data_IF_634664795964
#
_entry.id   IF_634664795964
#
_cell.length_a   1.000
_cell.length_b   1.000
_cell.length_c   1.000
_cell.angle_alpha   90.00
_cell.angle_beta   90.00
_cell.angle_gamma   90.00
#
_symmetry.space_group_name_H-M   'P 1'
#
loop_
_entity.id
_entity.type
_entity.pdbx_description
1 polymer ?
#
# COMPACT_ATOMS: atom_id res chain seq x y z
N UNK A 1 -83.99 35.20 -55.53
CA UNK A 1 -84.98 34.94 -56.18
C UNK A 1 -85.44 33.54 -55.15
N UNK A 2 -86.29 33.78 -54.61
CA UNK A 2 -87.83 33.32 -53.83
C UNK A 2 -87.29 31.93 -53.36
N UNK A 3 -87.88 31.14 -52.34
CA UNK A 3 -88.85 31.75 -51.37
C UNK A 3 -89.94 30.90 -50.44
N UNK A 4 -89.45 31.45 -49.79
CA UNK A 4 -90.85 30.75 -48.45
C UNK A 4 -91.04 29.01 -48.10
N UNK A 5 -90.50 28.81 -47.06
CA UNK A 5 -91.43 28.62 -45.85
C UNK A 5 -93.15 27.74 -46.14
N UNK A 6 -93.34 27.50 -44.89
CA UNK A 6 -93.03 27.27 -43.70
C UNK A 6 -94.22 25.42 -43.40
N UNK A 7 -94.21 25.32 -41.81
CA UNK A 7 -95.58 25.00 -41.20
C UNK A 7 -95.10 23.21 -40.61
N UNK A 8 -95.31 23.43 -39.58
CA UNK A 8 -96.01 22.78 -38.28
C UNK A 8 -95.82 21.77 -38.04
N UNK A 9 -95.72 21.45 -36.96
CA UNK A 9 -96.53 21.46 -35.10
C UNK A 9 -96.39 19.94 -34.92
N UNK A 10 -95.93 19.68 -33.52
CA UNK A 10 -96.53 19.25 -32.56
C UNK A 10 -96.58 17.51 -32.50
N UNK A 11 -95.91 17.18 -31.70
CA UNK A 11 -96.50 16.17 -30.86
C UNK A 11 -95.51 15.55 -29.77
N UNK A 12 -94.74 16.36 -28.74
CA UNK A 12 -95.72 16.31 -27.33
C UNK A 12 -95.26 14.96 -26.61
N UNK A 13 -94.50 14.88 -25.78
CA UNK A 13 -94.54 14.00 -24.55
C UNK A 13 -94.30 12.91 -24.27
N UNK A 14 -93.69 12.26 -23.77
CA UNK A 14 -93.10 10.66 -22.51
C UNK A 14 -92.43 9.95 -23.37
N UNK A 15 -91.40 10.09 -23.68
CA UNK A 15 -90.51 8.53 -22.79
C UNK A 15 -89.56 8.89 -21.69
N UNK A 16 -89.54 8.86 -20.35
CA UNK A 16 -88.71 8.91 -19.18
C UNK A 16 -87.31 9.40 -19.44
N UNK A 17 -86.61 9.89 -18.69
CA UNK A 17 -85.32 9.26 -18.34
C UNK A 17 -84.70 8.37 -17.72
N UNK A 18 -84.21 7.37 -18.60
CA UNK A 18 -83.57 6.38 -17.58
C UNK A 18 -82.25 7.24 -17.58
N UNK A 19 -81.36 7.80 -16.34
CA UNK A 19 -80.53 8.12 -16.07
C UNK A 19 -79.63 6.39 -16.31
N UNK A 20 -78.42 6.61 -17.17
CA UNK A 20 -77.46 5.20 -16.74
C UNK A 20 -76.90 5.39 -16.09
N UNK A 21 -76.49 5.07 -14.94
CA UNK A 21 -75.90 5.03 -13.87
C UNK A 21 -74.06 4.32 -14.19
N UNK A 22 -74.03 4.16 -15.53
CA UNK A 22 -72.99 3.38 -15.51
C UNK A 22 -71.85 4.06 -16.05
N UNK A 23 -71.18 5.60 -16.54
CA UNK A 23 -70.92 5.90 -17.11
C UNK A 23 -69.75 6.46 -16.20
N UNK A 24 -70.27 7.10 -15.07
CA UNK A 24 -69.31 7.16 -13.81
C UNK A 24 -68.51 5.92 -12.78
N UNK A 25 -69.16 5.21 -12.66
CA UNK A 25 -68.15 3.93 -12.47
C UNK A 25 -67.35 3.31 -13.55
N UNK A 26 -67.44 3.62 -14.54
CA UNK A 26 -66.54 2.93 -15.32
C UNK A 26 -65.21 3.96 -15.25
N UNK A 27 -65.52 5.42 -15.17
CA UNK A 27 -64.07 6.61 -15.11
C UNK A 27 -63.77 6.09 -14.09
N UNK A 28 -64.23 5.97 -12.61
CA UNK A 28 -63.38 5.56 -11.73
C UNK A 28 -63.00 4.76 -11.66
N UNK A 29 -63.55 3.61 -12.46
CA UNK A 29 -62.41 2.18 -12.06
C UNK A 29 -61.38 2.14 -13.39
N UNK A 30 -61.46 3.19 -14.13
CA UNK A 30 -60.83 3.45 -14.86
C UNK A 30 -59.04 3.84 -14.41
N UNK A 31 -59.51 5.12 -13.55
CA UNK A 31 -58.80 6.08 -12.44
C UNK A 31 -58.09 5.04 -11.81
N UNK A 32 -58.79 4.15 -11.24
CA UNK A 32 -58.06 3.75 -9.65
C UNK A 32 -57.04 2.33 -10.57
N UNK A 33 -57.09 2.42 -11.67
CA UNK A 33 -56.59 0.93 -12.36
C UNK A 33 -55.37 1.60 -12.73
N UNK A 34 -55.19 3.19 -13.47
CA UNK A 34 -54.53 3.70 -13.81
C UNK A 34 -53.29 4.15 -12.06
N UNK A 35 -54.15 4.26 -11.16
CA UNK A 35 -53.05 4.91 -10.20
C UNK A 35 -52.54 4.20 -9.50
N UNK A 36 -52.98 2.91 -9.62
CA UNK A 36 -52.48 1.46 -8.81
C UNK A 36 -51.21 1.01 -10.33
N UNK A 37 -51.71 1.25 -11.11
CA UNK A 37 -50.57 0.33 -12.13
C UNK A 37 -49.61 1.57 -11.95
N UNK A 38 -49.82 3.08 -11.86
CA UNK A 38 -48.31 4.08 -12.04
C UNK A 38 -47.40 3.85 -10.84
N UNK A 39 -48.28 3.33 -9.61
CA UNK A 39 -47.84 2.96 -8.11
C UNK A 39 -46.90 1.42 -8.13
N UNK A 40 -47.26 0.55 -8.72
CA UNK A 40 -46.84 -0.60 -9.20
C UNK A 40 -45.33 -0.34 -10.02
N UNK A 41 -45.46 0.49 -11.28
CA UNK A 41 -44.02 0.35 -11.86
C UNK A 41 -43.42 1.81 -11.22
N UNK A 42 -44.04 2.62 -10.10
CA UNK A 42 -42.87 3.52 -9.31
C UNK A 42 -42.47 2.49 -8.22
N UNK A 43 -42.78 1.46 -7.39
CA UNK A 43 -42.80 0.69 -6.77
C UNK A 43 -41.40 -0.37 -7.24
N UNK A 44 -41.92 -1.12 -8.64
CA UNK A 44 -41.08 -1.42 -9.56
C UNK A 44 -39.69 -0.82 -10.03
N UNK A 45 -39.54 0.74 -9.93
CA UNK A 45 -38.38 1.08 -10.35
C UNK A 45 -37.85 1.56 -9.15
N UNK A 46 -37.96 1.62 -7.90
CA UNK A 46 -37.44 1.88 -6.26
C UNK A 46 -36.76 0.39 -5.90
N UNK A 47 -37.87 -0.40 -6.31
CA UNK A 47 -37.00 -1.90 -5.88
C UNK A 47 -35.84 -2.04 -6.95
N UNK A 48 -36.27 -1.71 -7.87
CA UNK A 48 -35.00 -1.89 -8.92
C UNK A 48 -33.83 -1.02 -8.60
N UNK A 49 -33.99 0.22 -8.55
CA UNK A 49 -32.68 1.38 -7.69
C UNK A 49 -32.17 0.83 -6.60
N UNK A 50 -33.33 0.47 -5.85
CA UNK A 50 -32.43 -0.43 -4.58
C UNK A 50 -31.29 -1.33 -4.69
N UNK A 51 -32.13 -2.55 -5.78
CA UNK A 51 -30.75 -3.71 -6.43
C UNK A 51 -29.44 -3.13 -6.44
N UNK A 52 -29.65 -1.89 -7.55
CA UNK A 52 -28.31 -1.32 -8.24
C UNK A 52 -27.71 -0.53 -7.56
N UNK A 53 -28.23 -0.08 -6.04
CA UNK A 53 -27.42 0.73 -5.30
C UNK A 53 -26.77 -0.19 -4.48
N UNK A 54 -27.13 -1.57 -4.55
CA UNK A 54 -26.77 -2.29 -3.44
C UNK A 54 -25.29 -3.29 -4.13
N UNK A 55 -25.26 -2.92 -5.17
CA UNK A 55 -24.54 -3.84 -5.50
C UNK A 55 -22.79 -3.42 -6.36
N UNK A 56 -22.82 -2.17 -5.51
CA UNK A 56 -21.53 -1.38 -5.94
C UNK A 56 -20.96 -0.81 -4.68
N UNK A 57 -20.63 -1.21 -3.40
CA UNK A 57 -19.93 -1.42 -2.41
C UNK A 57 -18.54 -1.97 -2.98
N UNK A 58 -18.06 -2.33 -4.14
CA UNK A 58 -16.93 -2.68 -4.24
C UNK A 58 -15.79 -2.49 -3.31
N UNK A 59 -15.67 -3.70 -2.61
CA UNK A 59 -14.97 -3.27 -1.12
C UNK A 59 -13.38 -3.25 -1.65
N UNK A 60 -13.31 -1.76 -0.78
CA UNK A 60 -11.78 -0.89 -0.83
C UNK A 60 -10.67 -2.40 -0.91
N UNK A 61 -9.53 -2.66 -1.85
CA UNK A 61 -8.42 -3.89 -2.09
C UNK A 61 -7.78 -3.46 -1.16
N UNK A 62 -7.64 -2.75 0.03
CA UNK A 62 -6.89 -2.85 1.31
C UNK A 62 -8.34 -2.05 2.14
N UNK A 63 -8.48 -3.02 3.33
CA UNK A 63 -9.27 -2.26 4.29
C UNK A 63 -8.57 -2.45 5.73
N UNK A 64 -8.78 -1.20 6.56
CA UNK A 64 -8.12 -0.89 7.61
C UNK A 64 -9.03 -1.67 8.83
N UNK A 65 -8.10 -2.89 9.26
CA UNK A 65 -8.56 -3.71 10.06
C UNK A 65 -8.56 -3.00 11.42
N UNK A 66 -7.30 -2.76 12.12
CA UNK A 66 -7.33 -2.40 13.65
C UNK A 66 -5.99 -1.07 13.01
N UNK A 67 -6.17 -0.23 14.39
CA UNK A 67 -4.57 -0.07 14.75
C UNK A 67 -4.33 0.05 16.10
N UNK A 68 -2.70 -0.30 16.48
CA UNK A 68 -2.25 -0.22 17.65
C UNK A 68 -1.37 0.88 17.81
N UNK A 69 -1.85 1.50 18.69
CA UNK A 69 -0.98 2.86 19.46
C UNK A 69 0.12 2.76 19.87
N UNK A 70 1.36 3.37 19.59
CA UNK A 70 2.70 3.58 19.98
C UNK A 70 2.97 3.81 21.21
N UNK A 71 1.96 4.89 21.77
CA UNK A 71 2.19 5.60 22.60
C UNK A 71 2.79 6.94 22.43
N UNK A 72 3.84 7.59 23.58
CA UNK A 72 4.65 8.67 23.54
C UNK A 72 5.17 8.76 22.20
N UNK A 73 5.10 8.51 21.28
CA UNK A 73 6.17 8.43 20.07
C UNK A 73 5.68 9.52 18.86
N UNK A 74 6.90 10.31 18.90
CA UNK A 74 6.96 11.45 17.69
C UNK A 74 7.66 11.65 16.80
N UNK A 75 7.51 12.67 15.83
CA UNK A 75 8.46 12.87 14.82
C UNK A 75 8.51 11.78 13.85
N UNK A 76 9.35 11.08 13.54
CA UNK A 76 9.37 10.38 12.27
C UNK A 76 9.56 8.68 12.38
N UNK A 77 8.77 7.95 11.82
CA UNK A 77 8.69 6.28 12.14
C UNK A 77 9.57 6.25 10.90
N UNK A 78 10.39 4.99 10.61
CA UNK A 78 10.89 4.16 9.53
C UNK A 78 10.89 2.94 9.33
N UNK A 79 11.88 2.18 8.64
CA UNK A 79 11.13 0.93 8.56
C UNK A 79 10.94 -0.27 9.39
N UNK A 80 10.40 -1.13 9.12
CA UNK A 80 9.81 -1.87 9.93
C UNK A 80 10.38 -3.47 9.26
N UNK A 81 10.20 -4.57 10.73
CA UNK A 81 10.56 -5.50 10.72
C UNK A 81 9.95 -6.85 11.21
N UNK A 82 9.61 -7.75 11.24
CA UNK A 82 8.73 -9.24 11.92
C UNK A 82 9.58 -10.36 12.20
N UNK A 83 9.07 -9.98 13.74
CA UNK A 83 9.59 -11.70 13.85
C UNK A 83 8.39 -12.82 13.58
N UNK A 84 7.97 -13.40 12.95
CA UNK A 84 6.94 -14.35 12.48
C UNK A 84 6.71 -15.07 13.68
N UNK A 85 7.70 -15.94 14.13
CA UNK A 85 7.84 -16.84 14.85
C UNK A 85 6.70 -16.34 16.39
N UNK A 86 7.21 -15.40 17.33
CA UNK A 86 6.44 -14.88 17.51
C UNK A 86 5.44 -13.70 18.03
N UNK A 87 5.30 -13.29 16.57
CA UNK A 87 4.10 -12.24 15.82
C UNK A 87 4.51 -11.17 16.43
N UNK A 88 5.88 -10.90 16.73
CA UNK A 88 6.60 -9.07 16.65
C UNK A 88 6.43 -8.35 15.50
N UNK A 89 6.24 -6.94 15.95
CA UNK A 89 7.04 -6.13 14.95
C UNK A 89 7.77 -5.38 15.54
N UNK A 90 8.93 -4.85 15.34
CA UNK A 90 10.35 -4.00 15.16
C UNK A 90 9.88 -2.82 14.92
N UNK A 91 9.67 -1.76 15.11
CA UNK A 91 9.45 -0.17 14.88
C UNK A 91 10.11 0.62 14.66
N UNK A 92 11.23 0.76 13.92
CA UNK A 92 12.48 1.95 13.97
C UNK A 92 11.38 3.65 14.54
N UNK A 93 11.48 3.92 15.56
CA UNK A 93 11.39 5.26 16.12
C UNK A 93 12.19 6.29 16.03
N UNK A 94 12.79 6.61 14.63
CA UNK A 94 13.57 7.29 14.70
C UNK A 94 14.03 8.77 14.94
N UNK A 95 12.42 9.45 15.42
CA UNK A 95 12.39 10.44 15.78
C UNK A 95 12.47 10.89 17.36
N UNK A 96 12.92 9.68 18.04
CA UNK A 96 12.85 9.01 19.69
C UNK A 96 14.39 8.48 20.07
N UNK A 97 15.00 8.23 18.98
CA UNK A 97 16.14 7.20 18.98
C UNK A 97 15.36 5.98 19.43
N UNK A 98 14.43 5.45 19.38
CA UNK A 98 14.03 3.89 20.21
C UNK A 98 13.57 3.12 18.65
N UNK A 99 13.46 1.77 19.16
CA UNK A 99 13.02 0.94 18.13
C UNK A 99 11.69 0.18 19.45
N UNK A 100 10.34 0.29 18.70
CA UNK A 100 9.74 -0.23 19.63
C UNK A 100 9.00 -1.54 19.15
N UNK A 101 9.01 -2.48 20.11
CA UNK A 101 8.39 -3.84 19.89
C UNK A 101 6.75 -4.03 20.45
N UNK A 102 6.59 -4.47 19.16
CA UNK A 102 4.63 -4.55 19.00
C UNK A 102 4.12 -6.09 19.08
N UNK A 103 3.53 -6.50 20.27
CA UNK A 103 3.00 -7.88 20.05
C UNK A 103 1.64 -7.56 19.07
N UNK A 104 1.69 -8.19 17.67
CA UNK A 104 0.76 -8.31 17.19
C UNK A 104 -0.99 -9.23 17.23
N UNK A 105 -0.29 -10.19 18.49
CA UNK A 105 -1.38 -10.67 18.51
C UNK A 105 -2.26 -10.20 19.59
N UNK A 106 -1.07 -9.75 20.78
CA UNK A 106 -1.74 -8.54 21.80
C UNK A 106 -2.37 -7.40 21.31
N UNK A 107 -2.05 -6.73 20.32
CA UNK A 107 -1.85 -5.22 19.53
C UNK A 107 -1.64 -4.19 20.61
N UNK A 108 -0.07 -4.78 21.42
CA UNK A 108 0.01 -3.61 22.44
C UNK A 108 1.57 -3.36 22.06
N UNK A 109 2.35 -2.11 22.84
CA UNK A 109 3.63 -2.06 22.78
C UNK A 109 4.27 -2.66 23.70
N UNK A 110 4.84 -3.74 23.81
CA UNK A 110 5.70 -4.85 24.93
C UNK A 110 6.45 -4.54 25.41
N UNK A 111 7.14 -3.80 24.58
CA UNK A 111 8.88 -3.03 24.89
C UNK A 111 9.49 -2.08 23.78
N UNK A 112 10.85 -1.32 24.74
CA UNK A 112 11.11 -0.46 23.35
C UNK A 112 12.16 -0.26 24.46
N UNK A 113 13.29 -0.73 23.16
CA UNK A 113 14.74 -0.27 23.02
C UNK A 113 15.42 1.21 23.03
N UNK A 114 16.31 1.66 23.79
CA UNK A 114 16.52 2.85 23.97
C UNK A 114 17.70 2.92 23.74
N UNK A 115 18.56 4.68 23.36
CA UNK A 115 20.00 4.38 23.48
C UNK A 115 20.55 3.86 22.55
N UNK A 116 19.30 4.61 21.31
CA UNK A 116 19.59 4.28 19.68
C UNK A 116 20.28 5.82 19.22
N UNK A 117 20.43 5.66 18.02
CA UNK A 117 20.92 7.38 17.48
C UNK A 117 20.21 7.01 15.91
N UNK A 118 19.19 7.87 16.29
CA UNK A 118 18.36 7.75 14.84
C UNK A 118 18.14 6.17 14.27
N UNK A 119 17.37 5.39 14.88
CA UNK A 119 17.59 4.16 14.00
C UNK A 119 16.57 4.76 12.62
N UNK A 120 17.37 3.89 11.68
CA UNK A 120 16.63 3.82 10.43
C UNK A 120 15.82 2.10 9.87
N UNK A 121 16.80 1.66 9.43
CA UNK A 121 16.85 0.38 9.16
C UNK A 121 16.69 -0.72 10.75
N UNK A 122 15.84 -1.55 10.54
CA UNK A 122 15.63 -2.94 11.17
C UNK A 122 15.59 -3.97 10.67
N UNK A 123 15.78 -5.07 10.83
CA UNK A 123 15.83 -6.76 10.33
C UNK A 123 15.95 -7.62 11.18
N UNK A 124 15.58 -8.74 11.00
CA UNK A 124 15.01 -10.06 11.56
C UNK A 124 15.79 -10.73 11.38
N UNK A 125 16.98 -11.49 11.65
CA UNK A 125 17.57 -12.94 10.87
C UNK A 125 16.94 -13.63 11.88
N UNK A 126 16.06 -14.75 11.63
CA UNK A 126 15.37 -15.56 12.21
C UNK A 126 16.12 -16.93 12.80
N UNK A 127 17.36 -17.12 11.89
CA UNK A 127 17.91 -18.43 12.33
C UNK A 127 19.13 -18.32 13.05
N UNK A 128 19.75 -17.27 13.66
CA UNK A 128 19.98 -16.72 14.73
C UNK A 128 19.41 -15.71 16.23
N UNK A 129 18.51 -15.87 15.88
CA UNK A 129 17.20 -14.93 17.14
C UNK A 129 17.57 -13.36 17.07
N UNK A 130 18.36 -13.14 16.05
CA UNK A 130 19.26 -11.59 16.22
C UNK A 130 18.19 -10.86 15.53
N UNK A 131 18.29 -9.53 16.39
CA UNK A 131 17.74 -8.12 15.73
C UNK A 131 18.28 -7.41 15.31
N UNK A 132 18.62 -6.55 14.15
CA UNK A 132 19.77 -6.00 13.36
C UNK A 132 19.17 -4.62 13.76
N UNK A 133 19.92 -3.44 14.18
CA UNK A 133 19.24 -1.95 14.13
C UNK A 133 20.15 -1.01 13.34
N UNK A 134 20.05 -0.37 12.38
CA UNK A 134 21.06 0.37 11.78
C UNK A 134 20.77 1.75 12.19
N UNK A 135 21.61 2.36 12.42
CA UNK A 135 21.16 3.85 13.43
C UNK A 135 21.60 5.14 11.99
N UNK A 136 21.11 5.70 11.64
CA UNK A 136 21.78 7.00 10.81
C UNK A 136 22.68 7.79 11.20
N UNK A 137 22.74 8.25 12.73
CA UNK A 137 22.91 9.26 12.93
C UNK A 137 24.62 8.98 13.77
N UNK A 138 24.57 7.98 14.31
CA UNK A 138 26.50 7.35 14.20
C UNK A 138 27.05 5.86 13.28
N UNK A 139 26.17 5.70 12.37
CA UNK A 139 26.72 5.05 11.37
C UNK A 139 26.84 3.57 12.09
N UNK A 140 26.18 2.98 13.36
CA UNK A 140 26.76 1.70 13.74
C UNK A 140 25.47 0.75 13.78
N UNK A 141 25.42 -0.31 13.56
CA UNK A 141 24.51 -1.15 14.02
C UNK A 141 24.44 -1.83 15.17
N UNK A 142 23.52 -2.09 15.64
CA UNK A 142 23.59 -2.41 17.03
C UNK A 142 22.55 -3.74 16.65
N UNK A 143 23.11 -4.97 17.80
CA UNK A 143 22.53 -6.48 17.75
C UNK A 143 22.09 -6.59 19.05
N UNK A 144 21.09 -7.51 18.87
CA UNK A 144 19.65 -7.89 20.27
C UNK A 144 19.63 -9.37 19.97
N UNK A 145 20.00 -10.03 20.67
CA UNK A 145 19.35 -11.30 20.69
C UNK A 145 18.08 -12.08 21.73
N UNK A 146 17.79 -13.35 21.10
CA UNK A 146 16.42 -14.05 21.88
C UNK A 146 15.26 -13.17 22.26
N UNK A 147 14.39 -13.62 23.09
CA UNK A 147 12.81 -13.04 22.98
C UNK A 147 13.14 -11.99 24.28
N UNK A 148 14.35 -11.38 25.06
CA UNK A 148 14.37 -10.35 26.05
C UNK A 148 15.23 -9.60 25.01
N UNK A 149 15.50 -9.77 23.60
CA UNK A 149 16.33 -8.30 23.13
C UNK A 149 17.55 -7.95 24.34
N UNK A 150 18.16 -8.64 24.21
CA UNK A 150 19.62 -8.83 25.20
C UNK A 150 20.83 -7.93 23.89
N UNK A 151 21.24 -7.14 24.35
CA UNK A 151 22.15 -6.29 23.50
C UNK A 151 23.58 -7.48 23.54
N UNK A 152 24.18 -7.41 22.11
CA UNK A 152 24.84 -8.25 22.12
C UNK A 152 25.85 -7.88 21.47
N UNK A 153 25.80 -6.99 20.63
CA UNK A 153 27.03 -6.42 20.04
C UNK A 153 26.48 -4.74 19.03
N UNK A 154 27.69 -4.40 18.41
CA UNK A 154 27.40 -3.67 17.72
C UNK A 154 29.10 -3.83 16.61
N UNK A 155 28.62 -3.03 15.34
CA UNK A 155 28.91 -3.06 14.00
C UNK A 155 29.36 -1.23 14.07
N UNK A 156 30.54 -1.49 13.45
CA UNK A 156 30.50 0.16 13.35
C UNK A 156 30.62 0.01 11.50
N UNK A 157 30.02 0.93 10.69
CA UNK A 157 30.02 1.11 9.33
C UNK A 157 30.14 2.69 9.00
N UNK A 158 30.89 3.34 9.99
CA UNK A 158 31.10 4.98 9.94
C UNK A 158 30.31 5.83 9.78
N UNK A 159 29.11 5.73 9.08
CA UNK A 159 28.18 6.92 9.36
C UNK A 159 26.81 6.45 8.32
N UNK A 160 25.56 7.10 8.80
CA UNK A 160 24.25 7.09 8.09
C UNK A 160 24.19 5.10 7.11
N UNK A 161 23.57 4.17 8.10
CA UNK A 161 23.54 3.09 7.85
C UNK A 161 21.96 2.85 8.22
N UNK A 162 21.60 2.51 7.33
CA UNK A 162 20.46 2.65 7.00
C UNK A 162 19.75 1.26 6.37
N UNK A 163 18.95 0.74 5.04
CA UNK A 163 18.09 0.02 5.10
C UNK A 163 18.91 -1.36 5.20
N UNK A 164 18.26 -2.64 5.78
CA UNK A 164 18.11 -3.73 6.09
C UNK A 164 17.74 -4.67 5.22
N UNK A 165 18.69 -5.44 4.59
CA UNK A 165 17.50 -7.10 3.73
C UNK A 165 18.48 -8.50 4.36
N UNK A 166 17.98 -8.83 4.88
CA UNK A 166 18.14 -10.61 5.30
C UNK A 166 18.33 -11.48 4.16
N UNK A 167 19.39 -11.95 4.09
CA UNK A 167 19.94 -13.03 2.84
C UNK A 167 20.01 -14.04 3.32
N UNK A 168 18.57 -14.59 3.54
CA UNK A 168 18.45 -15.83 4.77
C UNK A 168 19.37 -17.46 3.81
N UNK A 169 19.19 -17.51 2.17
CA UNK A 169 19.85 -18.38 1.53
C UNK A 169 21.37 -18.18 1.99
N UNK A 170 22.10 -17.15 1.56
CA UNK A 170 23.08 -17.29 1.86
C UNK A 170 23.80 -16.36 3.19
N UNK A 171 23.03 -16.70 4.29
CA UNK A 171 23.08 -16.68 5.71
C UNK A 171 24.15 -15.62 5.85
N UNK A 172 23.46 -14.21 4.96
CA UNK A 172 23.86 -12.62 5.63
C UNK A 172 22.88 -11.72 5.59
N UNK A 173 23.56 -10.67 6.31
CA UNK A 173 22.85 -9.85 6.57
C UNK A 173 23.17 -8.64 5.94
N UNK A 174 22.47 -7.77 4.92
CA UNK A 174 23.09 -6.75 4.29
C UNK A 174 22.42 -5.40 4.11
N UNK A 175 23.62 -4.65 4.12
CA UNK A 175 23.07 -3.06 4.85
C UNK A 175 23.89 -2.13 4.21
N UNK A 176 22.40 -1.09 3.78
CA UNK A 176 23.03 0.45 3.45
C UNK A 176 23.89 1.00 4.33
N UNK A 177 24.89 1.79 3.77
CA UNK A 177 25.66 3.27 4.48
C UNK A 177 26.51 4.02 3.94
N UNK A 178 26.85 4.99 5.00
CA UNK A 178 27.41 5.88 4.38
C UNK A 178 27.46 6.72 2.95
N UNK A 179 28.18 7.35 2.26
CA UNK A 179 28.08 8.06 1.51
C UNK A 179 28.49 6.70 -0.18
N UNK A 180 28.20 5.77 0.33
CA UNK A 180 28.07 4.40 -0.90
C UNK A 180 28.59 3.57 -0.47
N UNK A 181 27.80 2.57 -0.14
CA UNK A 181 28.31 1.10 0.09
C UNK A 181 27.13 0.11 0.66
N UNK A 182 27.54 -0.88 0.41
CA UNK A 182 26.28 -2.22 1.26
C UNK A 182 27.47 -2.85 1.95
N UNK A 183 27.18 -2.78 3.26
CA UNK A 183 27.57 -3.83 4.14
C UNK A 183 27.23 -5.30 4.06
N UNK A 184 28.18 -6.69 3.71
CA UNK A 184 27.71 -7.67 3.98
C UNK A 184 28.05 -8.28 5.19
N UNK A 185 27.22 -9.11 6.23
CA UNK A 185 27.46 -9.07 7.45
C UNK A 185 27.31 -10.74 7.42
N UNK A 186 27.89 -11.92 7.93
CA UNK A 186 27.95 -12.68 8.00
C UNK A 186 27.09 -13.25 9.78
N UNK A 187 25.34 -13.92 9.14
CA UNK A 187 24.54 -13.86 10.25
C UNK A 187 25.34 -14.82 11.78
N UNK A 188 25.72 -15.59 11.41
CA UNK A 188 26.39 -16.52 12.83
C UNK A 188 27.02 -15.77 13.33
N UNK A 189 28.20 -15.27 13.01
CA UNK A 189 29.64 -14.46 13.82
C UNK A 189 29.27 -13.20 13.49
N UNK A 190 28.06 -12.02 13.41
CA UNK A 190 28.11 -10.80 13.15
C UNK A 190 29.29 -9.85 12.83
N UNK A 191 30.20 -10.80 11.88
CA UNK A 191 31.20 -9.70 11.25
C UNK A 191 31.31 -9.60 10.20
N UNK A 192 31.14 -8.01 9.84
CA UNK A 192 31.47 -7.87 7.92
C UNK A 192 32.62 -8.87 7.47
N UNK A 193 31.57 -9.53 6.37
CA UNK A 193 32.64 -9.81 5.54
C UNK A 193 33.04 -9.60 4.19
N UNK A 194 32.14 -8.80 3.67
CA UNK A 194 32.69 -8.11 2.13
C UNK A 194 32.02 -6.48 2.36
N UNK A 195 32.05 -5.33 1.24
CA UNK A 195 31.63 -4.78 1.47
C UNK A 195 31.68 -4.49 -0.21
N UNK A 196 30.37 -3.84 -0.77
CA UNK A 196 30.20 -3.10 -1.71
C UNK A 196 30.30 -1.94 -1.93
N UNK A 197 31.22 -1.13 -2.70
CA UNK A 197 31.13 0.26 -3.10
C UNK A 197 30.30 0.80 -4.14
N UNK A 198 29.34 1.60 -3.66
CA UNK A 198 28.69 2.05 -4.79
C UNK A 198 28.90 3.62 -5.25
N UNK A 199 28.37 4.12 -6.11
CA UNK A 199 28.30 5.81 -6.13
C UNK A 199 28.42 6.37 -5.22
N UNK A 200 27.15 6.59 -4.65
CA UNK A 200 26.60 7.50 -3.47
C UNK A 200 25.78 6.51 -2.52
N UNK A 201 25.12 7.17 -1.55
CA UNK A 201 24.06 6.50 -0.79
C UNK A 201 23.17 5.97 -1.48
N UNK A 202 23.15 4.83 -1.10
CA UNK A 202 22.21 3.10 -1.27
C UNK A 202 21.12 3.92 -0.67
N UNK A 203 19.79 3.88 -0.96
CA UNK A 203 18.07 3.70 -0.37
C UNK A 203 17.64 1.98 -0.15
N UNK A 204 16.40 2.19 -0.63
CA UNK A 204 16.39 0.72 -0.72
C UNK A 204 16.55 -0.16 -1.82
N UNK A 205 17.47 -1.24 -1.26
CA UNK A 205 17.15 -2.25 -2.35
C UNK A 205 16.40 -3.71 -2.13
N UNK A 206 17.04 -4.53 -3.08
CA UNK A 206 16.60 -5.93 -3.54
C UNK A 206 17.06 -6.80 -3.85
N UNK A 207 17.00 -8.19 -3.05
CA UNK A 207 17.84 -8.98 -3.40
C UNK A 207 17.25 -9.93 -4.26
N UNK A 208 18.00 -10.44 -5.66
CA UNK A 208 17.20 -11.61 -6.22
C UNK A 208 17.91 -12.78 -5.79
N UNK A 209 17.15 -13.55 -5.29
CA UNK A 209 17.64 -14.72 -5.11
C UNK A 209 17.37 -15.87 -6.54
N UNK A 210 17.01 -15.57 -7.49
CA UNK A 210 16.46 -16.68 -8.64
C UNK A 210 17.70 -15.47 -9.45
N UNK A 211 18.42 -15.11 -9.61
CA UNK A 211 19.57 -14.44 -9.99
C UNK A 211 21.26 -13.95 -9.80
N UNK A 212 20.98 -14.39 -7.97
CA UNK A 212 21.97 -13.68 -7.44
C UNK A 212 22.23 -12.92 -7.67
N UNK A 213 21.44 -11.69 -7.47
CA UNK A 213 21.42 -10.09 -7.78
C UNK A 213 21.22 -9.79 -6.54
N UNK A 214 22.08 -8.18 -6.57
CA UNK A 214 21.19 -6.94 -5.50
C UNK A 214 21.08 -5.96 -6.72
N UNK A 215 19.70 -5.26 -6.71
CA UNK A 215 19.43 -4.06 -7.18
C UNK A 215 19.25 -2.94 -6.06
N UNK A 216 20.00 -1.69 -6.49
CA UNK A 216 20.55 -0.98 -5.62
C UNK A 216 19.98 0.83 -5.90
N UNK A 217 18.86 1.18 -5.32
CA UNK A 217 18.60 2.50 -5.73
C UNK A 217 19.19 3.50 -5.36
N UNK A 218 20.03 4.10 -5.97
CA UNK A 218 21.05 5.48 -5.86
C UNK A 218 20.38 6.41 -6.45
N UNK A 219 19.20 7.38 -5.71
CA UNK A 219 18.98 8.65 -6.06
C UNK A 219 20.14 10.11 -6.36
N UNK A 220 21.05 10.01 -5.61
CA UNK A 220 22.26 11.08 -6.13
C UNK A 220 22.29 11.28 -7.36
N UNK A 221 22.50 9.80 -8.07
CA UNK A 221 22.84 9.86 -9.42
C UNK A 221 22.00 9.23 -10.61
N UNK A 222 20.91 9.37 -9.88
CA UNK A 222 19.70 8.96 -10.61
C UNK A 222 19.86 7.33 -11.32
N UNK A 223 20.06 6.36 -10.74
CA UNK A 223 20.46 5.10 -10.94
C UNK A 223 19.89 4.32 -10.14
N UNK A 224 19.77 2.46 -11.14
CA UNK A 224 19.44 1.52 -10.19
C UNK A 224 20.77 0.84 -10.56
N UNK A 225 21.81 0.55 -9.40
CA UNK A 225 22.88 0.05 -9.90
C UNK A 225 22.63 -1.71 -9.23
N UNK A 226 23.27 -3.05 -10.60
CA UNK A 226 22.86 -4.20 -10.10
C UNK A 226 24.78 -4.71 -9.95
N UNK A 227 24.18 -5.48 -8.33
CA UNK A 227 25.56 -5.81 -8.16
C UNK A 227 25.38 -7.75 -8.49
N UNK A 228 26.27 -7.83 -8.67
CA UNK A 228 26.20 -9.80 -8.66
C UNK A 228 26.91 -10.39 -6.84
N UNK A 229 25.71 -10.94 -6.87
CA UNK A 229 26.13 -11.21 -5.26
C UNK A 229 27.00 -11.82 -4.70
N UNK A 230 27.46 -13.07 -5.45
CA UNK A 230 28.47 -13.98 -5.26
C UNK A 230 29.92 -13.05 -5.57
N UNK A 231 30.04 -12.45 -5.73
CA UNK A 231 31.64 -11.35 -6.16
C UNK A 231 31.79 -10.05 -5.35
N UNK A 232 30.51 -9.71 -4.87
CA UNK A 232 30.15 -7.98 -4.59
C UNK A 232 30.44 -7.38 -5.85
N UNK A 233 30.62 -7.28 -7.10
CA UNK A 233 30.73 -6.20 -7.66
C UNK A 233 29.47 -6.03 -8.88
N UNK A 234 29.73 -4.44 -8.68
CA UNK A 234 28.31 -4.02 -9.46
C UNK A 234 28.66 -4.81 -10.77
N UNK A 235 27.64 -4.67 -11.38
CA UNK A 235 28.10 -5.39 -13.28
C UNK A 235 26.85 -4.90 -14.22
N UNK A 236 26.21 -4.16 -13.46
CA UNK A 236 25.45 -2.90 -14.28
C UNK A 236 25.37 -1.48 -14.28
N UNK A 237 24.78 -0.82 -14.25
CA UNK A 237 24.23 0.59 -13.60
C UNK A 237 22.67 1.09 -14.34
N UNK A 238 21.88 0.87 -14.43
CA UNK A 238 20.96 1.44 -15.24
C UNK A 238 20.03 2.78 -14.80
N UNK A 239 19.94 3.89 -15.75
CA UNK A 239 19.31 5.09 -16.08
C UNK A 239 17.79 4.96 -14.96
N UNK A 240 17.82 5.67 -14.41
CA UNK A 240 15.90 5.84 -13.97
C UNK A 240 14.94 6.54 -14.96
N UNK A 241 15.47 6.36 -16.21
CA UNK A 241 14.49 6.37 -17.24
C UNK A 241 13.58 8.47 -17.11
N UNK A 242 14.64 9.20 -16.33
CA UNK A 242 13.78 10.36 -16.05
C UNK A 242 13.51 10.55 -14.78
N UNK A 243 12.74 9.37 -13.85
CA UNK A 243 12.63 9.61 -12.50
C UNK A 243 13.63 10.12 -11.62
N UNK A 244 13.77 10.92 -10.71
CA UNK A 244 13.90 11.15 -9.42
C UNK A 244 14.13 10.85 -8.31
N UNK A 245 14.94 10.75 -7.20
CA UNK A 245 14.52 9.97 -5.92
C UNK A 245 13.77 8.92 -5.74
N UNK A 246 14.91 8.29 -6.86
CA UNK A 246 13.93 6.75 -6.32
C UNK A 246 14.45 6.29 -4.56
N UNK A 247 13.42 5.80 -4.34
CA UNK A 247 13.30 5.40 -2.49
C UNK A 247 13.03 4.01 -2.79
N UNK A 248 11.73 3.82 -3.08
CA UNK A 248 11.53 2.44 -2.74
C UNK A 248 11.23 1.45 -4.19
N UNK A 249 11.87 0.03 -4.05
CA UNK A 249 11.93 -0.55 -5.10
C UNK A 249 11.30 -1.93 -4.43
N UNK A 250 10.25 -2.97 -5.11
CA UNK A 250 10.06 -4.04 -4.94
C UNK A 250 10.54 -5.05 -6.55
N UNK A 251 10.77 -6.23 -6.39
CA UNK A 251 10.44 -7.25 -7.02
C UNK A 251 9.21 -7.93 -7.73
N UNK A 252 8.79 -7.90 -9.10
CA UNK A 252 7.93 -8.70 -9.45
C UNK A 252 8.48 -10.49 -10.28
N UNK A 253 8.13 -11.29 -9.49
CA UNK A 253 9.51 -12.43 -9.77
C UNK A 253 8.41 -13.07 -11.39
N UNK A 254 6.68 -12.83 -10.98
CA UNK A 254 5.81 -13.40 -11.97
C UNK A 254 6.05 -12.44 -13.53
N UNK A 255 6.06 -11.46 -13.12
CA UNK A 255 6.41 -10.55 -14.52
C UNK A 255 8.30 -10.05 -15.10
N UNK A 256 8.88 -10.69 -14.16
CA UNK A 256 10.24 -10.57 -14.65
C UNK A 256 10.34 -8.76 -14.11
N UNK A 257 9.67 -8.16 -13.67
CA UNK A 257 10.03 -6.83 -13.26
C UNK A 257 10.32 -6.31 -11.74
N UNK A 258 11.48 -5.27 -11.65
CA UNK A 258 11.79 -4.28 -10.90
C UNK A 258 10.85 -2.98 -11.02
N UNK A 259 9.81 -2.83 -10.18
CA UNK A 259 8.93 -1.78 -9.60
C UNK A 259 10.32 -0.58 -8.76
N UNK A 260 10.00 0.29 -9.42
CA UNK A 260 10.56 1.87 -8.51
C UNK A 260 9.84 2.67 -8.35
N UNK A 261 9.63 3.22 -7.39
CA UNK A 261 8.88 4.32 -6.73
C UNK A 261 9.88 5.58 -7.18
N UNK A 262 9.52 6.68 -7.85
CA UNK A 262 10.11 8.24 -7.95
C UNK A 262 8.98 9.12 -6.79
N UNK A 263 9.98 9.93 -6.49
CA UNK A 263 9.02 10.83 -5.69
C UNK A 263 8.95 12.12 -6.45
N UNK A 264 9.81 12.60 -7.64
CA UNK A 264 10.02 13.22 -8.82
C UNK A 264 9.94 13.25 -10.09
N UNK A 265 9.07 13.10 -11.13
CA UNK A 265 7.52 13.03 -10.75
C UNK A 265 7.25 11.75 -9.90
N UNK A 266 6.34 11.94 -8.97
CA UNK A 266 5.55 10.97 -8.41
C UNK A 266 5.19 9.96 -8.91
N UNK A 267 5.94 8.84 -9.18
CA UNK A 267 5.33 7.63 -10.72
C UNK A 267 6.24 6.40 -10.10
N UNK A 268 5.10 5.44 -10.31
CA UNK A 268 5.88 3.61 -10.46
C UNK A 268 6.39 3.50 -11.73
N UNK A 269 7.92 3.14 -11.93
CA UNK A 269 8.70 2.94 -12.45
C UNK A 269 8.56 1.45 -13.25
N UNK A 270 8.50 1.34 -13.83
CA UNK A 270 8.90 -0.37 -14.44
C UNK A 270 10.17 -0.53 -15.00
N UNK A 271 10.89 -1.40 -14.71
CA UNK A 271 12.06 -1.84 -15.07
C UNK A 271 12.03 -3.56 -15.58
N UNK A 272 12.72 -3.56 -16.84
CA UNK A 272 12.81 -5.07 -17.63
C UNK A 272 14.06 -5.57 -16.42
N UNK A 273 14.09 -6.74 -15.19
CA UNK A 273 14.77 -7.56 -14.73
C UNK A 273 15.77 -8.16 -15.61
N UNK A 274 15.79 -8.08 -16.89
CA UNK A 274 17.03 -8.87 -17.45
C UNK A 274 17.85 -7.61 -18.42
N UNK A 275 17.59 -6.66 -18.34
CA UNK A 275 18.39 -5.62 -18.54
C UNK A 275 18.40 -3.67 -18.32
N UNK A 276 17.23 -4.02 -18.03
CA UNK A 276 16.55 -2.64 -17.17
C UNK A 276 15.94 -1.55 -18.21
N UNK A 277 15.32 -2.39 -19.01
CA UNK A 277 15.06 -1.43 -20.08
C UNK A 277 13.57 -1.09 -19.39
N UNK A 278 13.21 0.08 -19.28
CA UNK A 278 12.19 0.53 -18.79
C UNK A 278 10.87 0.67 -19.10
N UNK A 279 9.88 0.89 -18.71
CA UNK A 279 8.39 0.71 -19.39
C UNK A 279 7.95 2.23 -19.69
N UNK A 280 6.71 2.52 -20.02
CA UNK A 280 6.16 3.83 -19.52
C UNK A 280 6.03 4.17 -17.50
N UNK A 281 6.11 5.31 -17.44
CA UNK A 281 5.73 4.80 -15.57
C UNK A 281 4.79 5.41 -15.20
N UNK A 282 4.19 5.22 -14.53
CA UNK A 282 2.59 5.24 -13.92
C UNK A 282 2.36 6.32 -12.84
N UNK A 283 1.30 6.95 -12.63
CA UNK A 283 1.19 8.12 -11.91
C UNK A 283 0.77 7.66 -10.79
N UNK A 284 1.63 8.02 -9.48
CA UNK A 284 1.23 7.42 -8.23
C UNK A 284 1.26 8.33 -7.00
N UNK A 285 0.89 8.79 -6.02
CA UNK A 285 1.12 9.47 -4.94
C UNK A 285 2.02 9.88 -4.66
N UNK A 286 2.34 11.12 -3.90
CA UNK A 286 3.69 11.95 -3.23
C UNK A 286 4.37 11.30 -2.34
N UNK A 287 5.02 11.43 -2.16
CA UNK A 287 6.24 10.92 -1.00
C UNK A 287 6.46 9.90 -0.64
N UNK A 288 6.65 8.82 -2.06
CA UNK A 288 6.83 7.46 -1.58
C UNK A 288 8.17 7.07 -0.61
N UNK A 289 8.38 5.97 0.05
CA UNK A 289 8.81 5.18 0.81
C UNK A 289 8.65 3.92 0.97
N UNK A 290 8.24 2.79 0.47
CA UNK A 290 7.75 1.72 0.36
C UNK A 290 6.82 1.24 -0.64
N UNK A 291 7.11 0.33 -1.32
CA UNK A 291 6.22 -0.58 -2.07
C UNK A 291 6.72 -1.56 -2.13
N UNK A 292 5.36 -2.71 -2.46
CA UNK A 292 5.40 -3.70 -1.86
C UNK A 292 4.67 -4.92 -3.54
N UNK A 293 4.89 -6.17 -3.62
CA UNK A 293 4.12 -6.83 -4.55
C UNK A 293 3.27 -7.83 -3.81
N UNK A 294 2.39 -8.05 -3.89
CA UNK A 294 1.73 -9.24 -3.59
C UNK A 294 1.19 -10.07 -4.45
N UNK A 295 2.05 -10.90 -4.78
CA UNK A 295 2.11 -12.26 -5.61
C UNK A 295 0.74 -13.17 -5.71
N UNK A 296 0.02 -12.59 -4.56
CA UNK A 296 -0.89 -13.73 -4.30
C UNK A 296 -2.44 -12.92 -5.15
N UNK A 297 -2.79 -11.93 -5.16
CA UNK A 297 -3.90 -10.97 -5.78
C UNK A 297 -3.26 -10.32 -6.80
N UNK A 298 -1.94 -10.13 -7.60
CA UNK A 298 -1.30 -9.93 -7.98
C UNK A 298 -1.35 -7.99 -8.68
N UNK A 299 -1.41 -7.89 -7.07
CA UNK A 299 -1.35 -6.26 -6.78
C UNK A 299 0.08 -5.63 -6.07
N UNK A 300 -0.04 -4.48 -6.33
CA UNK A 300 1.33 -3.46 -5.77
C UNK A 300 0.60 -2.78 -4.48
N UNK A 301 1.12 -2.34 -3.43
CA UNK A 301 0.93 -1.59 -2.99
C UNK A 301 1.95 -0.63 -2.66
N UNK A 302 1.60 0.79 -2.47
CA UNK A 302 2.52 1.95 -2.18
C UNK A 302 1.94 2.91 -1.23
N UNK A 303 2.91 3.06 -0.57
CA UNK A 303 2.92 3.57 0.80
C UNK A 303 2.82 5.10 0.76
N UNK A 304 2.47 5.92 0.52
CA UNK A 304 3.20 7.69 0.38
C UNK A 304 2.87 8.77 1.13
N UNK A 305 3.39 9.40 1.56
CA UNK A 305 3.69 10.17 3.00
C UNK A 305 2.67 11.41 3.00
N UNK A 306 1.92 11.59 1.47
CA UNK A 306 1.11 12.49 1.08
C UNK A 306 -0.30 12.48 1.90
N UNK A 307 -0.71 11.04 2.68
CA UNK A 307 -1.41 11.07 3.03
C UNK A 307 -2.70 9.81 2.30
N UNK A 308 -1.95 8.85 1.44
CA UNK A 308 -2.85 7.97 0.92
C UNK A 308 -1.99 6.41 0.70
N UNK A 309 -2.51 5.37 0.39
CA UNK A 309 -2.23 4.42 0.01
C UNK A 309 -2.27 3.60 -1.53
N UNK A 310 -1.77 3.71 -2.46
CA UNK A 310 -2.10 3.35 -3.97
C UNK A 310 -2.31 1.84 -3.96
N UNK A 311 -3.10 1.21 -4.29
CA UNK A 311 -2.84 0.23 -5.26
C UNK A 311 -3.12 -0.33 -6.29
N UNK A 312 -2.71 -0.72 -6.88
CA UNK A 312 -2.27 -1.01 -8.27
C UNK A 312 -2.36 -2.90 -8.69
N UNK A 313 -3.42 -2.74 -9.77
CA UNK A 313 -3.65 -4.75 -10.37
C UNK A 313 -2.44 -4.31 -11.84
N UNK A 314 -1.92 -5.34 -11.45
CA UNK A 314 -1.42 -6.37 -12.75
C UNK A 314 -1.72 -7.04 -13.73
N UNK A 315 -2.21 -6.29 -14.63
CA UNK A 315 -2.59 -6.42 -16.21
C UNK A 315 -1.90 -7.13 -17.42
N UNK A 316 -1.27 -8.10 -17.55
CA UNK A 316 -0.44 -8.40 -18.26
C UNK A 316 0.81 -8.39 -18.23
N UNK A 317 1.36 -7.44 -18.49
CA UNK A 317 3.14 -6.95 -18.72
C UNK A 317 2.90 -5.28 -18.08
N UNK A 318 1.78 -4.86 -17.97
CA UNK A 318 1.44 -3.44 -17.08
C UNK A 318 0.85 -3.64 -15.74
N UNK A 319 0.76 -2.42 -15.39
CA UNK A 319 -0.01 -2.23 -13.93
C UNK A 319 -0.75 -1.01 -14.18
N UNK A 320 -2.09 -0.97 -13.33
CA UNK A 320 -3.31 0.17 -13.52
C UNK A 320 -3.68 0.27 -11.57
N UNK A 321 -3.74 1.41 -11.66
CA UNK A 321 -4.56 2.04 -10.14
C UNK A 321 -5.50 1.63 -9.81
N UNK A 322 -6.49 0.71 -8.72
CA UNK A 322 -7.24 0.50 -8.75
C UNK A 322 -8.05 0.94 -7.60
N UNK A 323 -6.91 1.65 -6.78
CA UNK A 323 -7.43 2.28 -5.54
C UNK A 323 -6.56 3.65 -5.12
N UNK A 324 -6.76 4.14 -4.62
CA UNK A 324 -6.50 5.79 -4.32
C UNK A 324 -6.84 5.88 -2.71
N UNK A 325 -6.29 5.35 -1.97
CA UNK A 325 -7.15 4.76 -0.37
C UNK A 325 -6.44 6.27 0.66
N UNK A 326 -7.08 7.01 1.36
CA UNK A 326 -6.79 7.90 2.29
C UNK A 326 -6.21 7.37 3.55
N UNK A 327 -5.04 7.36 4.14
CA UNK A 327 -4.11 7.10 4.89
C UNK A 327 -4.18 8.27 5.99
N UNK A 328 -3.20 8.78 6.58
CA UNK A 328 -2.23 9.86 7.22
C UNK A 328 -0.63 10.54 6.82
N UNK A 329 -1.35 11.73 6.47
CA UNK A 329 -0.34 12.51 6.81
C UNK A 329 1.44 12.14 7.43
N UNK A 330 2.14 12.07 6.17
CA UNK A 330 3.77 11.55 6.58
C UNK A 330 3.66 10.05 6.98
N UNK A 331 2.48 9.03 7.07
CA UNK A 331 2.59 7.73 6.76
C UNK A 331 3.15 7.21 5.37
N UNK A 332 4.38 6.59 5.32
CA UNK A 332 4.97 6.40 4.16
C UNK A 332 5.69 5.44 3.96
N UNK A 333 5.97 4.85 5.35
CA UNK A 333 6.84 3.74 5.67
C UNK A 333 5.40 2.64 6.09
N UNK A 334 5.79 1.33 5.35
CA UNK A 334 4.96 0.25 5.63
C UNK A 334 5.80 -1.07 5.76
N UNK A 335 4.96 -2.29 6.02
CA UNK A 335 5.66 -3.75 5.96
C UNK A 335 4.37 -4.18 5.31
N UNK A 336 4.44 -4.91 3.91
CA UNK A 336 3.38 -5.98 3.62
C UNK A 336 4.40 -7.69 4.32
N UNK A 337 3.63 -8.09 5.03
CA UNK A 337 3.84 -9.10 4.94
C UNK A 337 2.74 -10.64 4.77
N UNK A 338 3.22 -10.99 3.35
CA UNK A 338 2.68 -12.26 2.56
C UNK A 338 1.97 -13.64 4.00
N UNK A 339 2.81 -14.07 4.83
CA UNK A 339 2.62 -14.83 6.00
C UNK A 339 1.30 -14.69 6.83
N UNK A 340 1.24 -13.62 7.04
CA UNK A 340 0.13 -12.69 7.62
C UNK A 340 -0.70 -11.78 6.91
N UNK A 341 -0.48 -12.09 5.69
CA UNK A 341 -1.58 -11.75 4.94
C UNK A 341 -2.30 -9.95 5.12
N UNK A 342 -1.02 -8.84 5.73
CA UNK A 342 -1.64 -7.84 6.17
C UNK A 342 -0.67 -6.93 5.62
N UNK A 343 -0.42 -5.84 5.38
CA UNK A 343 -0.07 -4.55 5.02
C UNK A 343 -0.26 -3.80 6.77
N UNK A 344 1.04 -3.42 7.31
CA UNK A 344 1.43 -2.99 8.50
C UNK A 344 1.76 -0.77 8.08
N UNK A 345 1.40 -0.26 8.41
CA UNK A 345 1.21 1.07 8.17
C UNK A 345 2.36 1.88 9.35
N UNK A 346 2.98 2.15 9.02
CA UNK A 346 3.57 3.53 10.05
C UNK A 346 3.02 4.68 9.47
N UNK A 347 2.23 5.11 11.12
CA UNK A 347 1.73 6.48 11.31
C UNK A 347 2.06 7.03 11.82
N UNK A 348 3.01 8.44 11.85
CA UNK A 348 3.16 9.03 12.77
C UNK A 348 2.43 10.33 13.80
N UNK A 349 2.63 10.81 15.17
CA UNK A 349 1.65 11.42 15.53
C UNK A 349 1.56 12.34 14.95
N UNK A 350 0.55 13.18 14.95
CA UNK A 350 0.15 14.33 14.19
C UNK A 350 -0.52 15.12 15.16
N UNK A 351 -0.49 16.47 15.68
CA UNK A 351 -1.74 17.15 16.28
C UNK A 351 -1.99 16.25 17.11
N UNK A 352 -2.86 16.06 17.64
CA UNK A 352 -3.76 15.39 18.68
C UNK A 352 -4.26 14.33 17.92
N UNK A 353 -3.63 13.51 16.98
CA UNK A 353 -3.55 12.49 16.83
C UNK A 353 -2.26 11.44 17.43
N UNK A 354 -1.98 10.52 17.99
CA UNK A 354 -0.86 9.50 18.63
C UNK A 354 -0.43 8.41 17.06
N UNK A 355 0.83 8.57 17.46
CA UNK A 355 1.69 7.81 16.27
C UNK A 355 0.95 5.72 16.88
N UNK A 356 0.19 5.59 15.44
CA UNK A 356 0.05 4.01 15.68
C UNK A 356 0.70 3.10 14.15
N UNK A 357 0.44 1.84 14.26
CA UNK A 357 0.49 1.10 13.35
C UNK A 357 -0.84 0.67 12.82
N UNK A 358 -1.05 1.06 11.52
CA UNK A 358 -2.09 0.57 11.22
C UNK A 358 -2.24 -0.67 10.27
N UNK A 359 -3.11 -1.71 10.33
CA UNK A 359 -2.93 -2.80 10.03
C UNK A 359 -4.20 -3.01 9.43
N UNK A 360 -3.88 -3.12 7.70
CA UNK A 360 -5.02 -3.27 6.40
C UNK A 360 -4.31 -5.02 6.50
N UNK A 361 -5.50 -5.20 5.87
CA UNK A 361 -6.30 -6.79 5.31
C UNK A 361 -6.74 -6.37 3.55
N UNK A 362 -5.65 -6.87 3.00
CA UNK A 362 -6.24 -6.81 1.58
C UNK A 362 -7.34 -7.99 1.41
N UNK A 363 -7.85 -7.24 0.55
CA UNK A 363 -9.34 -8.22 0.09
C UNK A 363 -9.44 -9.12 -1.51
N UNK A 364 -10.04 -9.94 -1.21
CA UNK A 364 -9.69 -11.06 -2.39
C UNK A 364 -9.70 -10.47 -3.39
#
# INVERSE_FOLDING_TARGET
MSAINPIRLELARLIGTVASPCRATARWLILMIGVVAAMAVALAIALGAGEAMSQQAESLPLQLERKILLGDVRGRIDHLAVDLKRRRLFVAELGNDTVGIVDLAASDVIHRMTGLKEPQGVGYEMSTDTLYVANAGDGSVRLFEGPDYIAKGRIDLGNDADNIRIDSKGGHVIIGHGDGALAIIDAATHNKVASVSLKAHPESFQIDEATDRIFVNVPKTRAIEVVDKTSGKKIASWSTAGGSANFAMALDHVRHHLLVAFRRPAELGVFSLADGSAMAPIATCGDIDDLFVDPKRDRVYVSCGEGFLDVFAAEGASYRRIAHIASAAGARTSLFVPELDRLLLAVPAEAETPAAIWIFRPAP
#
